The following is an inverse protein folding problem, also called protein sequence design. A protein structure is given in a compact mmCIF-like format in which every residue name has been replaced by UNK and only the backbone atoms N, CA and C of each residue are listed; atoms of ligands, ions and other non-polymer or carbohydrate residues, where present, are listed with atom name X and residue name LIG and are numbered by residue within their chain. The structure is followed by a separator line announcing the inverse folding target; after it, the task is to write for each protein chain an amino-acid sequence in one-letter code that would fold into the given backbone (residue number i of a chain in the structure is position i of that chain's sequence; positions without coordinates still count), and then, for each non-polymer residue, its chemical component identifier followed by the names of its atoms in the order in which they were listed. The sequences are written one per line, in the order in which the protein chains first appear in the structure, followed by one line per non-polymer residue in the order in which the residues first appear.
data_IF_164687700767
#
_entry.id   IF_164687700767
#
_cell.length_a   1.000
_cell.length_b   1.000
_cell.length_c   1.000
_cell.angle_alpha   90.00
_cell.angle_beta   90.00
_cell.angle_gamma   90.00
#
_symmetry.space_group_name_H-M   'P 1'
#
loop_
_entity.id
_entity.type
_entity.pdbx_description
1 polymer ?
#
# COMPACT_ATOMS: atom_id res chain seq x y z
N UNK A 1 10.02 12.89 21.00
CA UNK A 1 8.79 11.44 21.49
C UNK A 1 9.56 10.47 21.84
N UNK A 2 9.07 10.47 23.13
CA UNK A 2 9.21 9.11 24.53
C UNK A 2 7.96 9.05 24.56
N UNK A 3 6.56 8.86 24.16
CA UNK A 3 5.77 9.14 24.70
C UNK A 3 4.90 8.14 23.80
N UNK A 4 5.00 6.48 23.72
CA UNK A 4 4.39 6.04 22.70
C UNK A 4 4.97 4.30 22.66
N UNK A 5 4.11 3.26 21.81
CA UNK A 5 4.88 2.27 21.09
C UNK A 5 5.84 2.26 20.21
N UNK A 6 6.50 1.59 19.82
CA UNK A 6 6.94 1.90 18.15
C UNK A 6 6.16 1.08 17.31
N UNK A 7 6.01 1.41 16.41
CA UNK A 7 4.94 1.12 14.86
C UNK A 7 5.31 0.16 14.64
N UNK A 8 6.43 -0.84 14.65
CA UNK A 8 6.66 -2.19 14.23
C UNK A 8 6.18 -3.07 15.38
N UNK A 9 5.74 -2.75 16.58
CA UNK A 9 5.41 -3.65 17.52
C UNK A 9 3.71 -2.96 17.84
N UNK A 10 3.50 -1.42 17.54
CA UNK A 10 1.94 -1.44 17.57
C UNK A 10 1.34 -2.10 16.19
N UNK A 11 2.18 -2.43 15.37
CA UNK A 11 0.97 -3.62 14.27
C UNK A 11 1.45 -4.48 13.93
N UNK A 12 2.18 -5.33 15.41
CA UNK A 12 2.19 -6.77 15.39
C UNK A 12 3.67 -7.19 14.58
N UNK A 13 4.54 -6.23 13.89
CA UNK A 13 5.72 -6.86 12.89
C UNK A 13 4.93 -6.94 11.78
N UNK A 14 3.92 -6.49 11.69
CA UNK A 14 3.01 -6.40 10.31
C UNK A 14 3.10 -5.51 8.97
N UNK A 15 4.50 -5.36 9.06
CA UNK A 15 4.98 -4.27 7.85
C UNK A 15 5.33 -4.91 6.99
N UNK A 16 5.17 -5.12 5.64
CA UNK A 16 5.14 -5.85 4.29
C UNK A 16 6.31 -4.80 3.38
N UNK A 17 6.52 -5.38 2.48
CA UNK A 17 6.64 -4.91 1.06
C UNK A 17 6.44 -5.09 -0.19
N UNK A 18 6.19 -4.63 -1.21
CA UNK A 18 5.37 -4.45 -2.10
C UNK A 18 6.08 -5.63 -3.41
N UNK A 19 5.17 -6.43 -4.06
CA UNK A 19 6.14 -7.56 -4.92
C UNK A 19 7.16 -7.20 -5.89
N UNK A 20 7.99 -7.68 -5.81
CA UNK A 20 9.07 -7.52 -7.00
C UNK A 20 8.97 -8.71 -7.84
N UNK A 21 8.41 -8.40 -8.79
CA UNK A 21 8.32 -9.37 -10.40
C UNK A 21 9.79 -9.91 -11.11
N UNK A 22 10.28 -9.18 -10.82
CA UNK A 22 11.85 -9.47 -11.97
C UNK A 22 11.44 -8.53 -13.79
N UNK A 23 10.19 -8.66 -13.88
CA UNK A 23 9.90 -8.31 -15.10
C UNK A 23 8.63 -7.56 -15.18
N UNK A 24 8.11 -6.35 -14.44
CA UNK A 24 6.71 -5.81 -14.93
C UNK A 24 6.17 -6.05 -16.32
N UNK A 25 6.36 -5.46 -16.96
CA UNK A 25 5.89 -5.82 -18.66
C UNK A 25 5.53 -7.42 -18.75
N UNK A 26 5.62 -8.16 -18.06
CA UNK A 26 5.13 -9.56 -18.35
C UNK A 26 3.82 -9.35 -17.27
N UNK A 27 4.00 -9.29 -16.08
CA UNK A 27 3.05 -9.28 -14.83
C UNK A 27 1.95 -8.21 -14.67
N UNK A 28 2.92 -6.86 -15.00
CA UNK A 28 1.38 -5.85 -15.07
C UNK A 28 0.91 -5.73 -16.41
N UNK A 29 -0.63 -5.86 -16.32
CA UNK A 29 -1.32 -5.45 -17.10
C UNK A 29 -2.41 -4.45 -17.20
N UNK A 30 -2.71 -3.50 -18.20
CA UNK A 30 -3.72 -3.18 -18.50
C UNK A 30 -5.24 -3.70 -18.65
N UNK A 31 -6.29 -2.84 -18.27
CA UNK A 31 -7.62 -3.50 -18.12
C UNK A 31 -8.27 -4.47 -19.17
N UNK A 32 -7.37 -4.01 -20.27
CA UNK A 32 -7.99 -4.07 -22.05
C UNK A 32 -7.28 -5.96 -22.06
N UNK A 33 -6.34 -5.70 -21.68
CA UNK A 33 -5.49 -6.98 -21.49
C UNK A 33 -6.23 -7.71 -20.62
N UNK A 34 -6.54 -7.61 -19.69
CA UNK A 34 -6.90 -8.38 -18.35
C UNK A 34 -8.60 -9.33 -19.12
N UNK A 35 -9.21 -7.89 -19.68
CA UNK A 35 -10.78 -8.40 -20.03
C UNK A 35 -10.14 -9.44 -21.39
N UNK A 36 -9.34 -9.45 -22.17
CA UNK A 36 -8.46 -10.98 -22.84
C UNK A 36 -8.26 -11.76 -22.75
N UNK A 37 -7.66 -11.79 -21.60
CA UNK A 37 -7.35 -12.82 -20.50
C UNK A 37 -8.52 -13.85 -19.75
N UNK A 38 -9.01 -12.77 -19.34
CA UNK A 38 -10.08 -13.25 -18.80
C UNK A 38 -11.27 -14.14 -19.68
N UNK A 39 -11.59 -13.26 -20.69
CA UNK A 39 -12.75 -13.77 -21.75
C UNK A 39 -12.00 -15.68 -22.60
N UNK A 40 -10.61 -15.44 -22.38
CA UNK A 40 -10.46 -16.88 -22.97
C UNK A 40 -10.34 -18.25 -22.15
N UNK A 41 -10.14 -17.59 -20.36
CA UNK A 41 -10.15 -18.54 -19.06
C UNK A 41 -10.39 -17.41 -18.02
N UNK A 42 -11.87 -17.59 -18.03
CA UNK A 42 -12.97 -17.18 -16.84
C UNK A 42 -11.91 -17.95 -15.38
N UNK A 43 -11.70 -18.96 -15.40
CA UNK A 43 -11.03 -19.50 -14.08
C UNK A 43 -9.95 -18.54 -13.83
N UNK A 44 -9.20 -17.14 -14.96
CA UNK A 44 -7.87 -16.11 -14.62
C UNK A 44 -8.00 -15.58 -13.99
N UNK A 45 -9.56 -15.07 -13.34
CA UNK A 45 -10.03 -13.54 -12.55
C UNK A 45 -9.31 -13.68 -11.38
N UNK A 46 -9.18 -14.97 -10.75
CA UNK A 46 -8.68 -14.80 -9.31
C UNK A 46 -7.31 -15.05 -9.23
N UNK A 47 -6.48 -15.25 -10.53
CA UNK A 47 -5.09 -14.59 -10.30
C UNK A 47 -4.37 -13.13 -11.24
N UNK A 48 -5.75 -12.67 -11.25
CA UNK A 48 -6.01 -10.95 -11.56
C UNK A 48 -5.88 -9.80 -10.34
N UNK A 49 -5.49 -9.26 -10.14
CA UNK A 49 -5.59 -8.29 -9.20
C UNK A 49 -5.19 -6.96 -9.10
N UNK A 50 -6.08 -5.76 -8.51
CA UNK A 50 -5.98 -5.05 -8.63
C UNK A 50 -4.38 -4.46 -8.09
N UNK A 51 -3.31 -3.67 -8.88
CA UNK A 51 -2.07 -2.98 -8.86
C UNK A 51 -1.23 -1.62 -8.29
N UNK A 52 -0.74 -1.29 -8.14
CA UNK A 52 -0.88 0.10 -7.55
C UNK A 52 1.25 0.26 -7.53
N UNK A 53 1.98 1.04 -7.91
CA UNK A 53 3.14 1.62 -7.44
C UNK A 53 2.96 2.61 -6.32
N UNK A 54 4.05 2.85 -5.71
CA UNK A 54 4.16 4.00 -4.64
C UNK A 54 3.99 5.58 -5.30
N UNK A 55 4.08 5.55 -6.34
CA UNK A 55 3.67 7.11 -6.81
C UNK A 55 1.97 6.78 -7.22
N UNK A 56 1.01 5.97 -7.37
CA UNK A 56 -0.46 6.23 -7.22
C UNK A 56 -0.96 6.62 -5.77
N UNK A 57 0.18 6.79 -4.92
CA UNK A 57 -0.52 6.72 -3.48
C UNK A 57 -0.34 7.94 -3.18
N UNK A 58 -1.36 8.66 -2.59
CA UNK A 58 -2.01 10.00 -1.97
C UNK A 58 -2.01 9.82 -0.63
N UNK A 59 -1.84 11.01 -0.10
CA UNK A 59 -2.80 11.20 1.30
C UNK A 59 -4.01 10.92 1.71
N UNK A 60 -4.55 10.11 1.65
CA UNK A 60 -5.78 9.60 1.94
C UNK A 60 -6.34 9.12 0.71
N UNK A 61 -5.49 9.31 -0.31
CA UNK A 61 -6.32 8.69 -1.58
C UNK A 61 -5.25 7.86 -2.68
N UNK A 62 -6.22 6.91 -3.20
CA UNK A 62 -5.41 6.10 -4.43
C UNK A 62 -5.97 6.88 -5.40
N UNK A 63 -4.90 6.98 -6.29
CA UNK A 63 -4.78 7.23 -7.90
C UNK A 63 -5.12 6.36 -8.67
N UNK A 64 -5.95 5.42 -8.80
CA UNK A 64 -5.79 4.23 -9.57
C UNK A 64 -6.03 4.69 -10.86
N UNK A 65 -5.41 4.28 -11.56
CA UNK A 65 -5.37 4.07 -13.14
C UNK A 65 -5.44 3.03 -13.64
N UNK A 66 -6.23 1.83 -13.12
CA UNK A 66 -6.66 1.12 -13.58
C UNK A 66 -5.76 -0.29 -13.67
N UNK A 67 -4.56 -0.62 -13.52
CA UNK A 67 -3.11 -1.30 -13.47
C UNK A 67 -3.77 -2.39 -12.92
N UNK A 68 -3.47 -3.57 -13.73
CA UNK A 68 -3.58 -5.01 -12.71
C UNK A 68 -2.43 -5.64 -12.94
N UNK A 69 -2.42 -6.66 -12.28
CA UNK A 69 -1.34 -7.59 -11.87
C UNK A 69 -1.58 -9.36 -12.03
N UNK A 70 -1.29 -9.90 -13.02
CA UNK A 70 -1.07 -11.23 -13.11
C UNK A 70 -0.30 -11.88 -11.58
N UNK A 71 -0.77 -12.41 -10.76
CA UNK A 71 -0.48 -13.13 -9.21
C UNK A 71 -0.57 -14.77 -9.21
N UNK A 72 1.05 -15.43 -9.42
CA UNK A 72 0.91 -16.41 -9.67
C UNK A 72 2.03 -16.83 -8.30
N UNK A 73 1.58 -17.04 -7.27
CA UNK A 73 2.62 -17.43 -6.27
C UNK A 73 3.42 -18.68 -6.91
N UNK A 74 4.78 -18.82 -6.34
CA UNK A 74 5.52 -19.70 -5.95
C UNK A 74 4.86 -20.68 -5.25
N UNK A 75 5.05 -21.82 -5.97
CA UNK A 75 4.36 -23.34 -5.89
C UNK A 75 2.87 -23.22 -6.42
N UNK A 76 1.87 -22.37 -6.82
CA UNK A 76 0.70 -22.33 -6.78
C UNK A 76 0.41 -23.59 -7.80
N UNK A 77 1.09 -23.51 -8.86
CA UNK A 77 1.06 -24.28 -10.10
C UNK A 77 1.28 -25.66 -9.54
N UNK A 78 1.94 -26.19 -9.20
CA UNK A 78 1.95 -27.54 -8.51
C UNK A 78 0.33 -27.85 -7.51
N UNK A 79 0.68 -26.67 -6.58
CA UNK A 79 -0.53 -26.99 -5.60
C UNK A 79 -2.19 -27.57 -6.43
N UNK A 80 -2.02 -26.69 -7.48
CA UNK A 80 -3.31 -27.00 -8.37
C UNK A 80 -3.51 -28.51 -8.81
N UNK A 81 -2.23 -28.66 -9.70
CA UNK A 81 -1.77 -29.95 -10.29
C UNK A 81 -2.19 -31.11 -9.43
N UNK A 82 -1.92 -30.47 -8.11
CA UNK A 82 -1.59 -31.97 -7.41
C UNK A 82 -2.93 -32.63 -6.82
N UNK A 83 -4.05 -31.01 -7.05
CA UNK A 83 -5.53 -31.67 -6.25
C UNK A 83 -6.52 -32.52 -7.13
N UNK A 84 -5.43 -32.68 -9.05
CA UNK A 84 -6.20 -33.75 -9.89
C UNK A 84 -5.13 -34.81 -10.02
N UNK A 85 -4.07 -34.50 -9.66
CA UNK A 85 -3.03 -35.64 -9.76
C UNK A 85 -1.85 -35.84 -9.21
N UNK A 86 -1.74 -37.45 -8.87
CA UNK A 86 -0.67 -37.67 -7.86
C UNK A 86 0.91 -37.54 -8.89
N UNK A 87 1.48 -37.85 -8.13
CA UNK A 87 2.96 -37.31 -8.59
C UNK A 87 3.87 -36.45 -8.90
N UNK A 88 5.25 -36.38 -9.20
CA UNK A 88 5.73 -35.07 -9.90
C UNK A 88 5.32 -34.77 -11.22
N UNK A 89 5.52 -33.85 -11.40
CA UNK A 89 5.25 -32.93 -12.31
C UNK A 89 6.23 -32.38 -13.19
N UNK A 90 6.88 -32.58 -14.19
CA UNK A 90 7.77 -31.75 -15.07
C UNK A 90 7.39 -30.50 -15.26
N UNK A 91 8.35 -29.05 -15.86
CA UNK A 91 7.82 -27.76 -16.01
C UNK A 91 7.24 -28.16 -17.71
N UNK A 92 7.41 -28.86 -18.61
CA UNK A 92 6.86 -28.63 -19.44
C UNK A 92 4.97 -29.46 -19.28
N UNK A 93 4.99 -30.48 -18.63
CA UNK A 93 3.14 -30.89 -18.20
C UNK A 93 2.98 -29.84 -17.56
N UNK A 94 3.36 -28.86 -16.79
CA UNK A 94 3.34 -27.88 -15.63
C UNK A 94 2.50 -26.80 -16.51
N UNK A 95 3.20 -26.14 -17.27
CA UNK A 95 2.99 -25.35 -18.57
C UNK A 95 2.06 -26.04 -19.36
N UNK A 96 1.81 -26.92 -20.14
CA UNK A 96 0.32 -27.83 -21.06
C UNK A 96 -0.95 -27.22 -19.72
N UNK A 97 -0.29 -27.58 -18.46
CA UNK A 97 -1.79 -27.94 -17.68
C UNK A 97 -2.29 -26.29 -17.47
N UNK A 98 -1.24 -25.42 -17.49
CA UNK A 98 -1.16 -23.70 -17.58
C UNK A 98 -2.12 -23.75 -18.51
N UNK A 99 -1.56 -23.68 -20.20
CA UNK A 99 -2.15 -23.40 -21.66
C UNK A 99 -3.44 -24.09 -21.57
N UNK A 100 -4.12 -25.28 -20.48
CA UNK A 100 -5.63 -26.38 -20.62
C UNK A 100 -6.28 -25.00 -19.47
N UNK A 101 -5.58 -24.36 -18.63
CA UNK A 101 -6.85 -23.89 -17.29
C UNK A 101 -7.15 -23.16 -17.43
N UNK A 102 -5.61 -22.26 -17.90
CA UNK A 102 -5.36 -20.57 -18.08
C UNK A 102 -4.75 -19.89 -19.16
N UNK A 103 -5.97 -20.25 -20.19
CA UNK A 103 -5.17 -20.22 -21.58
C UNK A 103 -4.59 -18.31 -22.02
N UNK A 104 -5.02 -17.80 -22.15
CA UNK A 104 -5.12 -16.31 -21.72
C UNK A 104 -3.80 -16.17 -20.80
N UNK A 105 -3.35 -16.54 -19.45
CA UNK A 105 -2.51 -16.45 -19.08
C UNK A 105 -1.00 -16.87 -19.79
N UNK A 106 -1.35 -17.76 -20.16
CA UNK A 106 -0.26 -18.50 -20.44
C UNK A 106 0.17 -18.16 -22.08
N UNK A 107 -0.46 -17.48 -23.18
CA UNK A 107 -0.72 -16.99 -24.15
C UNK A 107 -0.04 -15.25 -23.47
N UNK A 108 -0.47 -14.74 -23.10
CA UNK A 108 -0.17 -13.77 -22.85
C UNK A 108 1.67 -13.75 -22.10
N UNK A 109 1.64 -14.58 -21.02
CA UNK A 109 3.28 -14.93 -20.61
C UNK A 109 4.02 -15.50 -22.00
N UNK A 110 3.60 -16.50 -22.44
CA UNK A 110 4.59 -16.70 -23.89
C UNK A 110 5.00 -16.15 -24.34
N UNK A 111 4.53 -15.05 -24.71
CA UNK A 111 5.53 -13.19 -25.48
C UNK A 111 6.35 -13.20 -24.87
N UNK A 112 6.70 -13.52 -23.68
CA UNK A 112 8.19 -13.40 -22.49
C UNK A 112 8.63 -14.19 -22.53
N UNK A 113 8.54 -15.35 -22.06
CA UNK A 113 9.41 -16.36 -22.30
C UNK A 113 10.40 -16.68 -21.52
N UNK A 114 11.45 -16.13 -22.91
CA UNK A 114 13.26 -15.74 -23.03
C UNK A 114 13.48 -15.01 -21.75
N UNK A 115 12.64 -13.67 -21.60
CA UNK A 115 12.98 -12.80 -20.19
C UNK A 115 12.60 -13.34 -19.00
N UNK A 116 11.20 -14.18 -19.02
CA UNK A 116 10.79 -14.62 -17.87
C UNK A 116 11.89 -15.81 -17.13
N UNK A 117 12.35 -16.87 -18.46
CA UNK A 117 13.51 -17.53 -18.28
C UNK A 117 14.76 -16.87 -17.23
N UNK A 118 15.20 -15.69 -17.72
CA UNK A 118 16.76 -15.06 -17.68
C UNK A 118 16.04 -14.45 -16.25
N UNK A 119 15.29 -13.93 -15.53
CA UNK A 119 14.98 -13.40 -14.52
C UNK A 119 15.21 -14.03 -13.15
N UNK A 120 16.05 -13.52 -12.02
CA UNK A 120 16.32 -13.98 -10.90
C UNK A 120 15.12 -13.78 -10.20
N UNK A 121 14.04 -13.20 -10.03
CA UNK A 121 12.97 -13.16 -9.13
C UNK A 121 11.78 -14.44 -9.70
N UNK A 122 12.14 -15.51 -9.43
CA UNK A 122 11.38 -16.72 -10.32
C UNK A 122 10.66 -17.52 -8.99
N UNK A 123 9.99 -18.24 -9.04
CA UNK A 123 9.12 -19.37 -8.38
C UNK A 123 9.88 -20.79 -8.66
N UNK A 124 8.67 -22.16 -8.22
CA UNK A 124 9.57 -23.22 -9.21
C UNK A 124 9.27 -23.43 -10.40
N UNK A 125 8.41 -22.69 -11.33
CA UNK A 125 8.74 -22.30 -12.70
C UNK A 125 8.65 -20.32 -12.88
N UNK A 126 9.33 -20.71 -14.19
CA UNK A 126 9.33 -19.37 -15.32
C UNK A 126 8.55 -18.13 -15.24
N UNK A 127 7.14 -19.24 -14.50
CA UNK A 127 5.67 -17.57 -15.26
C UNK A 127 5.34 -17.72 -13.89
N UNK A 128 5.96 -18.55 -12.38
CA UNK A 128 5.34 -18.08 -11.05
C UNK A 128 6.38 -16.50 -10.81
N UNK A 129 5.91 -15.68 -9.42
CA UNK A 129 6.63 -14.84 -8.75
C UNK A 129 7.42 -15.69 -7.92
N UNK A 130 8.24 -14.66 -7.45
CA UNK A 130 9.23 -15.91 -6.05
C UNK A 130 8.29 -15.96 -5.25
N UNK A 131 9.18 -16.61 -4.19
CA UNK A 131 9.12 -17.36 -2.66
C UNK A 131 8.46 -15.73 -2.18
N UNK A 132 6.94 -15.81 -1.41
CA UNK A 132 6.53 -14.70 -0.81
C UNK A 132 5.47 -15.26 0.66
N UNK A 133 5.68 -15.30 1.47
CA UNK A 133 5.09 -15.86 3.30
C UNK A 133 3.97 -14.74 3.57
N UNK A 134 3.49 -14.00 2.62
CA UNK A 134 2.60 -12.64 2.89
C UNK A 134 1.30 -12.17 1.89
N UNK A 135 1.46 -13.06 1.12
CA UNK A 135 0.17 -13.02 -0.58
C UNK A 135 -0.67 -12.65 0.56
N UNK A 136 -1.03 -13.14 1.37
CA UNK A 136 -2.65 -12.60 2.05
C UNK A 136 -3.05 -12.12 3.01
N UNK A 137 -1.48 -11.21 3.32
CA UNK A 137 -1.77 -9.90 3.86
C UNK A 137 -1.84 -8.80 3.00
N UNK A 138 -1.78 -9.34 1.28
CA UNK A 138 -1.81 -8.23 0.59
C UNK A 138 -3.37 -8.28 0.20
N UNK A 139 -4.21 -9.33 0.20
CA UNK A 139 -5.65 -9.04 0.09
C UNK A 139 -6.36 -8.79 1.35
N UNK A 140 -5.43 -8.62 2.50
CA UNK A 140 -6.35 -8.10 3.74
C UNK A 140 -6.41 -6.67 3.90
N UNK A 141 -7.53 -6.16 4.36
CA UNK A 141 -7.18 -4.92 4.72
C UNK A 141 -5.88 -4.20 5.06
N UNK A 142 -5.37 -3.13 4.62
CA UNK A 142 -3.98 -2.54 4.99
C UNK A 142 -3.89 -1.13 4.65
N UNK A 143 -3.05 -0.53 5.75
CA UNK A 143 -2.34 0.88 5.54
C UNK A 143 -1.44 0.42 4.64
N UNK A 144 -1.09 1.68 3.03
CA UNK A 144 -0.27 1.64 2.28
C UNK A 144 0.11 3.13 2.10
N UNK A 145 1.97 3.08 1.81
CA UNK A 145 2.64 3.92 1.48
C UNK A 145 3.46 3.66 0.58
N UNK A 146 4.26 4.94 -0.02
CA UNK A 146 5.52 4.83 -1.09
C UNK A 146 6.51 4.48 -0.26
N UNK A 147 7.42 3.98 -0.36
CA UNK A 147 8.74 3.85 -0.04
C UNK A 147 10.17 5.07 -0.18
N UNK A 148 9.01 5.96 -0.77
CA UNK A 148 9.98 7.34 -0.93
C UNK A 148 8.75 8.43 -1.66
N UNK A 149 8.93 9.58 -0.21
CA UNK A 149 8.31 10.37 -0.49
C UNK A 149 8.51 11.97 0.04
N UNK A 150 8.05 13.13 -0.39
CA UNK A 150 8.74 14.23 -0.29
C UNK A 150 7.44 14.68 1.51
N UNK A 151 6.29 14.46 1.60
CA UNK A 151 5.32 14.64 2.42
C UNK A 151 4.82 13.25 2.93
N UNK A 152 3.50 13.32 3.98
CA UNK A 152 2.80 12.37 4.46
C UNK A 152 1.90 11.65 2.96
N UNK A 153 1.82 10.21 2.68
CA UNK A 153 1.07 9.72 1.57
C UNK A 153 0.95 8.52 2.34
N UNK A 154 0.36 8.31 3.15
CA UNK A 154 -0.58 6.87 4.15
C UNK A 154 -2.36 7.24 3.18
N UNK A 155 -2.35 5.33 2.85
CA UNK A 155 -4.01 5.72 2.61
C UNK A 155 -4.74 4.29 2.86
N UNK A 156 -5.53 4.26 3.52
CA UNK A 156 -5.83 2.81 3.69
C UNK A 156 -6.47 2.04 2.03
N UNK A 157 -6.36 1.11 2.14
CA UNK A 157 -6.99 -0.06 1.10
C UNK A 157 -7.88 -1.19 1.89
N UNK A 158 -8.95 -1.43 1.73
CA UNK A 158 -10.28 -2.59 1.82
C UNK A 158 -10.56 -3.55 0.76
N UNK A 159 -9.48 -2.76 -0.87
CA UNK A 159 -10.15 -3.86 -1.56
C UNK A 159 -9.16 -4.96 -2.42
N UNK A 160 -8.05 -5.03 -1.84
CA UNK A 160 -6.88 -6.19 -2.29
C UNK A 160 -6.12 -5.94 -2.98
N UNK A 161 -5.30 -4.33 -2.90
CA UNK A 161 -4.24 -4.27 -3.89
C UNK A 161 -2.97 -4.35 -3.90
N UNK A 162 -2.47 -5.24 -4.90
CA UNK A 162 -1.23 -6.04 -4.80
C UNK A 162 -0.30 -4.32 -5.08
N UNK A 163 0.98 -4.40 -4.09
CA UNK A 163 1.85 -3.01 -4.45
C UNK A 163 2.81 -3.77 -5.23
N UNK A 164 3.77 -2.75 -6.23
CA UNK A 164 4.50 -2.96 -6.80
C UNK A 164 5.85 -2.79 -5.37
N UNK A 165 7.58 -2.86 -5.67
CA UNK A 165 8.17 -2.77 -4.78
C UNK A 165 8.56 -1.62 -4.09
N UNK A 166 7.70 -0.43 -4.75
CA UNK A 166 7.97 0.76 -4.55
C UNK A 166 7.39 1.58 -3.52
N UNK A 167 6.13 0.38 -2.85
CA UNK A 167 5.30 0.70 -1.84
C UNK A 167 5.78 -0.58 -0.64
N UNK A 168 4.89 0.26 0.22
CA UNK A 168 4.92 -0.80 1.88
C UNK A 168 2.86 -0.68 2.11
N UNK A 169 2.99 -1.96 2.80
CA UNK A 169 1.87 -2.31 3.91
C UNK A 169 1.82 -2.04 5.25
N UNK A 170 0.90 -1.65 5.93
CA UNK A 170 0.73 -2.31 7.31
C UNK A 170 -0.28 -3.03 7.44
N UNK A 171 -0.73 -3.91 7.82
CA UNK A 171 -1.46 -5.31 8.06
C UNK A 171 -2.45 -4.72 8.80
N UNK A 172 -2.92 -3.69 8.97
CA UNK A 172 -4.39 -3.27 9.45
C UNK A 172 -4.68 -1.47 8.84
N UNK A 173 -6.05 -1.70 9.17
CA UNK A 173 -6.83 -0.39 8.61
C UNK A 173 -7.38 0.46 9.38
N UNK A 174 -6.95 0.63 10.30
CA UNK A 174 -7.26 1.50 11.77
C UNK A 174 -6.86 2.86 11.15
N UNK A 175 -8.24 3.49 10.92
CA UNK A 175 -7.97 5.02 10.55
C UNK A 175 -7.56 6.10 11.56
N UNK A 176 -7.50 6.20 12.93
CA UNK A 176 -7.12 6.43 13.89
C UNK A 176 -5.66 6.53 13.55
N UNK A 177 -4.99 5.39 13.27
CA UNK A 177 -3.13 4.84 13.04
C UNK A 177 -3.26 6.06 11.50
N UNK A 178 -3.85 5.81 10.81
CA UNK A 178 -3.69 6.56 9.66
C UNK A 178 -3.38 8.21 9.68
N UNK A 179 -4.59 9.02 10.31
CA UNK A 179 -4.37 9.96 11.15
C UNK A 179 -3.33 10.54 11.64
N UNK A 180 -2.80 9.55 12.54
CA UNK A 180 -1.15 9.82 12.88
C UNK A 180 -0.66 10.04 11.94
N UNK A 181 -0.09 8.99 11.04
CA UNK A 181 0.54 8.68 9.91
C UNK A 181 0.71 9.79 9.05
N UNK A 182 -0.34 10.76 8.88
CA UNK A 182 -0.56 11.61 7.56
C UNK A 182 -0.46 12.99 8.69
N UNK A 183 -0.49 13.03 10.30
CA UNK A 183 -0.42 14.12 10.80
C UNK A 183 1.26 14.99 10.52
N UNK A 184 1.15 16.32 10.71
CA UNK A 184 2.70 17.01 10.77
C UNK A 184 3.51 16.64 11.64
N UNK A 185 3.04 15.86 13.21
CA UNK A 185 4.29 15.48 13.49
C UNK A 185 4.46 14.06 13.48
N UNK A 186 4.14 13.21 12.84
CA UNK A 186 4.74 12.57 12.53
C UNK A 186 5.27 12.23 11.37
N UNK A 187 5.04 13.66 9.90
CA UNK A 187 5.78 14.00 9.58
C UNK A 187 7.05 14.34 9.59
N UNK A 188 7.48 15.06 10.59
CA UNK A 188 8.33 15.62 11.37
C UNK A 188 9.27 14.39 11.99
N UNK A 189 8.74 13.90 12.74
CA UNK A 189 9.14 12.22 13.48
C UNK A 189 10.01 11.52 12.30
N UNK A 190 9.20 11.38 11.24
CA UNK A 190 9.77 10.13 10.14
C UNK A 190 10.89 11.33 9.73
N UNK A 191 10.91 12.40 9.64
CA UNK A 191 11.94 13.49 8.61
C UNK A 191 12.82 13.30 9.28
N UNK A 192 13.13 12.66 11.12
CA UNK A 192 14.39 13.19 11.20
C UNK A 192 14.72 11.55 11.90
N UNK A 193 13.96 10.48 11.73
CA UNK A 193 14.69 9.47 11.92
C UNK A 193 14.92 8.37 10.39
N UNK A 194 14.06 8.96 9.71
CA UNK A 194 14.90 8.38 7.94
C UNK A 194 15.70 9.36 7.36
N UNK A 195 16.92 8.91 6.69
CA UNK A 195 17.78 9.57 5.95
C UNK A 195 17.43 10.31 4.72
N UNK A 196 17.58 11.52 4.50
CA UNK A 196 17.49 12.16 2.87
C UNK A 196 17.52 11.34 1.97
N UNK A 197 17.06 10.72 0.57
CA UNK A 197 17.37 10.40 -0.51
C UNK A 197 17.35 11.53 -1.58
N UNK A 198 18.03 12.33 -1.28
CA UNK A 198 18.05 12.89 -2.46
C UNK A 198 17.15 14.25 -1.95
N UNK A 199 17.21 15.50 -3.26
CA UNK A 199 16.49 16.46 -3.21
C UNK A 199 15.39 16.13 -4.66
N UNK A 200 13.96 16.65 -4.69
CA UNK A 200 13.42 17.15 -6.13
C UNK A 200 12.45 18.38 -6.13
N UNK A 201 13.09 19.10 -7.04
CA UNK A 201 12.18 20.42 -6.89
C UNK A 201 12.20 21.23 -5.66
N UNK A 202 13.81 21.09 -5.05
CA UNK A 202 13.98 21.90 -3.72
C UNK A 202 13.84 21.61 -2.57
N UNK A 203 12.99 20.36 -2.49
CA UNK A 203 12.65 19.35 -1.30
C UNK A 203 12.66 18.12 -0.80
N UNK A 204 13.50 17.72 -0.37
CA UNK A 204 14.11 16.70 0.51
C UNK A 204 13.19 15.78 0.51
N UNK A 205 13.71 14.31 -0.24
CA UNK A 205 12.36 12.83 -0.03
C UNK A 205 13.22 12.33 1.02
N UNK A 206 12.20 11.30 1.70
CA UNK A 206 12.71 10.32 2.81
C UNK A 206 12.58 9.48 2.24
N UNK A 207 13.15 8.08 3.01
CA UNK A 207 13.27 6.70 2.50
C UNK A 207 12.17 6.33 3.83
N UNK A 208 10.90 5.76 3.53
CA UNK A 208 10.15 5.01 4.30
C UNK A 208 9.70 3.41 4.73
N UNK A 209 10.86 3.38 4.51
CA UNK A 209 11.53 1.52 4.73
C UNK A 209 11.21 0.84 5.93
N UNK A 210 11.14 -0.20 6.20
CA UNK A 210 10.83 -0.81 7.62
C UNK A 210 11.99 -0.47 8.48
N UNK A 211 13.23 -0.46 8.70
CA UNK A 211 13.97 0.09 10.01
C UNK A 211 13.84 1.50 10.23
N UNK A 212 13.06 2.54 9.43
CA UNK A 212 12.75 3.75 9.79
C UNK A 212 11.38 4.11 10.39
N UNK A 213 10.61 3.19 9.70
CA UNK A 213 9.61 3.19 10.18
C UNK A 213 8.74 2.26 11.31
N UNK A 214 9.55 1.58 11.52
CA UNK A 214 9.34 0.84 12.72
C UNK A 214 9.64 1.07 14.16
N UNK A 215 9.90 2.17 13.90
CA UNK A 215 10.78 3.15 15.38
C UNK A 215 9.98 4.40 15.39
N UNK A 216 8.92 4.76 14.77
CA UNK A 216 8.19 5.75 14.97
C UNK A 216 7.31 5.43 15.90
N UNK A 217 7.29 6.29 17.09
CA UNK A 217 6.26 6.14 17.98
C UNK A 217 4.91 6.57 18.02
N UNK A 218 3.81 5.60 17.90
CA UNK A 218 2.44 5.61 18.01
C UNK A 218 2.01 5.44 19.48
N UNK A 219 1.29 6.74 19.46
CA UNK A 219 0.26 6.68 21.38
C UNK A 219 -0.36 5.38 21.07
N UNK A 220 -0.09 4.89 22.73
CA UNK A 220 -1.33 4.02 22.92
C UNK A 220 -2.47 4.27 23.47
N UNK A 221 -3.77 4.02 23.11
CA UNK A 221 -4.94 4.36 23.92
C UNK A 221 -5.16 3.72 25.02
N UNK A 222 -4.99 4.58 26.28
CA UNK A 222 -5.52 3.86 27.33
C UNK A 222 -7.42 3.87 27.53
N UNK A 223 -8.63 2.34 27.32
CA UNK A 223 -9.70 2.86 27.72
C UNK A 223 -9.77 3.11 28.67
N UNK A 224 -9.06 3.75 29.90
CA UNK A 224 -9.12 3.79 31.19
C UNK A 224 -9.04 5.12 31.57
N UNK A 225 -8.69 6.04 30.18
CA UNK A 225 -8.86 7.27 30.29
C UNK A 225 -9.35 7.72 29.36
N UNK A 226 -11.18 8.63 30.06
CA UNK A 226 -11.89 8.52 29.44
C UNK A 226 -11.60 9.72 27.78
N UNK A 227 -10.34 10.74 28.26
CA UNK A 227 -10.21 11.45 27.28
C UNK A 227 -9.60 11.04 26.18
N UNK A 228 -8.47 9.80 26.45
CA UNK A 228 -7.62 9.37 25.09
C UNK A 228 -9.11 9.18 24.41
N UNK A 229 -9.87 8.12 24.74
CA UNK A 229 -11.21 7.34 24.17
C UNK A 229 -11.59 8.51 23.37
N UNK A 230 -12.00 9.73 23.68
CA UNK A 230 -12.91 10.29 22.83
C UNK A 230 -11.69 11.46 21.67
N UNK A 231 -9.99 11.37 22.42
CA UNK A 231 -9.69 11.61 20.96
C UNK A 231 -9.58 10.72 19.71
N UNK A 232 -9.63 9.17 20.16
CA UNK A 232 -9.01 8.59 19.61
C UNK A 232 -10.48 8.67 18.90
N UNK A 233 -11.88 8.67 19.19
CA UNK A 233 -12.99 8.61 18.04
C UNK A 233 -12.76 9.70 17.38
N UNK A 234 -12.56 10.83 17.76
CA UNK A 234 -12.61 11.71 17.27
C UNK A 234 -11.73 12.22 15.88
N UNK A 235 -10.34 11.12 16.38
CA UNK A 235 -9.69 11.48 15.34
C UNK A 235 -9.98 10.27 14.16
N UNK A 236 -10.34 9.13 14.38
CA UNK A 236 -11.22 8.49 13.36
C UNK A 236 -12.48 8.48 12.89
N UNK A 237 -13.19 10.02 12.88
CA UNK A 237 -14.54 10.72 12.91
C UNK A 237 -13.84 11.28 11.41
N UNK A 238 -12.78 12.16 12.02
CA UNK A 238 -12.20 13.31 11.09
C UNK A 238 -11.62 12.61 10.12
N UNK A 239 -10.71 11.63 10.21
CA UNK A 239 -9.82 10.49 8.89
C UNK A 239 -11.40 10.12 8.12
N UNK A 240 -11.75 9.77 8.61
CA UNK A 240 -13.26 9.33 7.45
C UNK A 240 -13.94 10.44 6.99
N UNK A 241 -14.46 11.20 7.47
CA UNK A 241 -14.91 12.69 6.75
C UNK A 241 -13.78 12.99 5.57
N UNK A 242 -12.40 13.11 5.67
CA UNK A 242 -11.21 13.30 5.10
C UNK A 242 -11.12 12.04 3.72
N UNK A 243 -11.48 11.05 3.99
CA UNK A 243 -11.45 9.78 3.41
C UNK A 243 -12.62 9.49 2.48
N UNK A 244 -13.83 10.42 2.61
CA UNK A 244 -14.89 10.56 1.68
C UNK A 244 -14.92 12.70 1.48
N UNK A 245 -14.38 13.15 1.96
CA UNK A 245 -14.30 14.46 1.09
C UNK A 245 -12.88 14.32 -0.06
N UNK A 246 -12.38 13.37 0.12
CA UNK A 246 -10.94 13.05 -1.29
C UNK A 246 -11.75 12.07 -2.13
N UNK A 247 -13.45 11.61 -2.21
CA UNK A 247 -13.52 10.88 -2.98
C UNK A 247 -14.10 11.50 -3.78
N UNK A 248 -15.21 12.98 -3.32
CA UNK A 248 -15.77 13.79 -3.67
C UNK A 248 -14.83 14.65 -4.54
N UNK A 249 -14.04 15.16 -3.84
CA UNK A 249 -12.65 15.71 -4.54
C UNK A 249 -12.46 15.24 -5.75
N UNK A 250 -12.06 13.84 -6.08
CA UNK A 250 -11.50 13.13 -7.19
C UNK A 250 -12.87 12.79 -8.39
N UNK A 251 -14.42 12.95 -7.62
CA UNK A 251 -15.14 13.36 -8.54
C UNK A 251 -15.58 14.43 -9.09
N UNK A 252 -15.07 15.57 -8.65
CA UNK A 252 -15.66 16.80 -8.74
C UNK A 252 -15.30 17.35 -10.32
N UNK A 253 -16.73 17.98 -11.04
CA UNK A 253 -16.52 18.11 -11.88
C UNK A 253 -17.09 19.70 -12.59
N UNK A 254 -16.50 20.17 -11.45
CA UNK A 254 -16.66 21.83 -10.88
C UNK A 254 -15.69 22.48 -10.52
N UNK A 255 -14.77 23.47 -11.02
CA UNK A 255 -14.25 24.21 -10.18
C UNK A 255 -14.62 24.70 -8.78
N UNK A 256 -15.81 24.93 -8.41
CA UNK A 256 -16.15 25.53 -7.41
C UNK A 256 -16.17 24.17 -6.20
N UNK A 257 -16.60 23.09 -7.38
CA UNK A 257 -16.43 21.94 -6.26
C UNK A 257 -15.31 21.25 -5.48
N UNK A 258 -14.38 21.47 -6.61
CA UNK A 258 -12.78 21.64 -6.37
C UNK A 258 -12.30 21.84 -5.07
N UNK A 259 -12.62 23.37 -5.50
CA UNK A 259 -12.42 24.70 -4.13
C UNK A 259 -12.87 24.19 -2.57
N UNK A 260 -14.15 23.64 -2.80
CA UNK A 260 -14.77 23.24 -1.64
C UNK A 260 -14.27 22.18 -0.91
N UNK A 261 -14.16 20.78 -1.55
CA UNK A 261 -13.56 19.73 -0.71
C UNK A 261 -12.25 19.71 -0.77
N UNK A 262 -11.18 21.21 -1.76
CA UNK A 262 -10.07 21.17 -0.89
C UNK A 262 -10.11 21.72 0.60
N UNK A 263 -10.61 22.33 0.52
CA UNK A 263 -10.68 23.52 1.35
C UNK A 263 -11.42 22.58 2.96
N UNK A 264 -12.55 22.02 2.33
CA UNK A 264 -13.01 21.29 3.50
C UNK A 264 -11.87 19.96 4.29
N UNK A 265 -11.32 19.27 3.25
CA UNK A 265 -9.78 18.65 2.99
C UNK A 265 -8.87 19.09 4.34
N UNK A 266 -8.31 20.78 3.91
CA UNK A 266 -7.27 21.32 4.43
C UNK A 266 -7.79 21.54 5.84
N UNK A 267 -9.34 21.94 6.34
CA UNK A 267 -9.90 22.13 7.31
C UNK A 267 -9.82 21.14 8.59
N UNK A 268 -10.17 19.93 8.02
CA UNK A 268 -10.49 18.56 8.23
C UNK A 268 -8.97 18.07 9.12
N UNK A 269 -7.56 18.25 8.07
CA UNK A 269 -6.47 17.87 8.54
C UNK A 269 -5.89 18.55 9.83
N UNK A 270 -6.23 20.32 9.68
CA UNK A 270 -6.02 20.78 10.57
C UNK A 270 -6.66 20.26 12.08
N UNK A 271 -7.86 20.06 11.86
CA UNK A 271 -8.41 19.45 13.20
C UNK A 271 -8.02 18.00 13.62
N UNK A 272 -7.25 17.34 12.62
CA UNK A 272 -6.63 16.27 13.25
C UNK A 272 -4.94 16.30 13.78
N UNK A 273 -4.35 17.82 13.13
CA UNK A 273 -3.12 18.06 13.49
C UNK A 273 -3.16 18.33 14.84
N UNK A 274 -4.63 19.18 15.16
CA UNK A 274 -4.59 20.13 16.55
C UNK A 274 -4.74 18.60 17.71
N UNK A 275 -5.58 17.56 17.41
CA UNK A 275 -6.37 16.66 18.52
C UNK A 275 -4.32 15.66 18.90
N UNK A 276 -3.96 15.51 17.54
CA UNK A 276 -2.71 14.75 17.64
C UNK A 276 -1.72 15.85 18.44
N UNK A 277 -1.65 17.11 18.43
CA UNK A 277 -0.97 17.63 19.35
C UNK A 277 -1.17 17.98 20.83
N UNK A 278 -2.28 17.52 20.90
CA UNK A 278 -3.03 17.45 22.47
C UNK A 278 -3.00 16.01 22.83
N UNK A 279 -3.04 14.93 21.96
CA UNK A 279 -2.84 13.55 22.72
C UNK A 279 -1.39 13.37 22.83
N UNK A 280 -0.57 13.97 22.42
CA UNK A 280 1.06 13.76 22.43
C UNK A 280 1.68 14.78 23.66
N UNK A 281 0.82 15.68 23.90
CA UNK A 281 1.04 16.77 24.82
C UNK A 281 1.91 18.02 24.44
N UNK A 282 2.08 18.64 23.43
CA UNK A 282 3.12 19.60 22.71
C UNK A 282 2.69 20.90 23.51
N UNK A 283 4.01 21.08 24.25
CA UNK A 283 3.70 22.54 24.28
C UNK A 283 3.35 23.57 23.19
N UNK A 284 3.34 24.69 22.95
CA UNK A 284 2.96 25.63 22.12
C UNK A 284 4.52 26.06 21.00
N UNK A 285 5.79 25.88 21.96
CA UNK A 285 6.87 25.82 21.33
C UNK A 285 7.18 24.71 20.75
N UNK A 286 6.62 23.55 21.11
CA UNK A 286 6.86 22.08 20.41
C UNK A 286 6.11 22.04 19.37
N UNK A 287 4.90 22.71 19.26
CA UNK A 287 4.26 22.69 18.02
C UNK A 287 4.53 23.65 17.15
N UNK A 288 4.87 24.76 17.47
CA UNK A 288 5.47 25.80 16.61
C UNK A 288 6.84 25.37 16.03
N UNK A 289 7.63 24.29 16.53
CA UNK A 289 8.73 24.03 16.06
C UNK A 289 8.35 22.80 14.56
N UNK A 290 7.04 22.01 15.36
CA UNK A 290 6.41 21.12 14.12
C UNK A 290 6.50 21.81 12.91
N UNK A 291 5.25 22.85 13.13
CA UNK A 291 4.90 23.38 11.62
C UNK A 291 5.54 24.22 11.46
N UNK A 292 7.08 24.94 11.88
CA UNK A 292 7.95 25.59 11.41
C UNK A 292 8.64 24.73 10.16
N UNK A 293 9.02 23.35 10.82
CA UNK A 293 9.82 22.12 9.79
C UNK A 293 9.13 22.08 8.55
N UNK A 294 10.02 22.78 7.67
CA UNK A 294 10.06 22.46 6.33
C UNK A 294 9.74 21.31 5.61
N UNK A 295 8.13 21.06 5.18
CA UNK A 295 7.58 20.15 4.64
C UNK A 295 8.68 19.81 3.07
#
# INVERSE_FOLDING_TARGET
MKVGKPLGEYVSRKMFYGLKTGLNEAFVITSGQSQQIVAKSPASVSLVKPFLGGEDIRRYFIQDDGKLMIVIPCGWTKAEIAKTKKGSVSEKQAWEWLKQNHAGIAEHLESFEDALRKRQDQGDYFWELRPCNYYSSLDAPKIIFPDICKAPRFCVDRSGIYLANTAYCLGTDSLYLLGLLNSRLFWFAIANISIPFGTRAGEYRYRLIYQYMERVPVRTIDAKRAMDTVRHDRITQLVDQVLEAKKHLASARTERDKTFYESKCATLDRQIDKLVHELYGLTPEEIAIVEEAKQ
#
